data_IF_806509465282
#
_entry.id   IF_806509465282
#
_cell.length_a   1.000
_cell.length_b   1.000
_cell.length_c   1.000
_cell.angle_alpha   90.00
_cell.angle_beta   90.00
_cell.angle_gamma   90.00
#
_symmetry.space_group_name_H-M   'P 1'
#
loop_
_entity.id
_entity.type
_entity.pdbx_description
1 polymer ?
#
# COMPACT_ATOMS: atom_id res chain seq x y z
N UNK A 1 -56.14 -7.40 20.57
CA UNK A 1 -55.42 -6.15 20.45
C UNK A 1 -54.18 -5.95 20.57
N UNK A 2 -53.75 -6.01 22.01
CA UNK A 2 -52.41 -5.62 22.61
C UNK A 2 -51.63 -6.45 22.28
N UNK A 3 -51.41 -7.66 22.24
CA UNK A 3 -50.23 -8.60 21.80
C UNK A 3 -49.95 -8.65 20.57
N UNK A 4 -50.33 -8.02 19.26
CA UNK A 4 -50.24 -8.16 18.22
C UNK A 4 -49.39 -7.05 17.94
N UNK A 5 -49.81 -5.93 18.31
CA UNK A 5 -48.92 -4.77 19.08
C UNK A 5 -47.37 -4.77 19.34
N UNK A 6 -47.12 -5.89 20.62
CA UNK A 6 -45.97 -6.49 21.02
C UNK A 6 -45.33 -6.71 20.29
N UNK A 7 -46.00 -7.88 19.48
CA UNK A 7 -45.34 -8.34 18.26
C UNK A 7 -44.73 -8.05 17.31
N UNK A 8 -45.26 -7.03 16.97
CA UNK A 8 -44.92 -5.81 15.59
C UNK A 8 -43.92 -4.88 16.29
N UNK A 9 -44.18 -4.40 17.51
CA UNK A 9 -43.19 -3.56 18.06
C UNK A 9 -41.50 -4.44 18.21
N UNK A 10 -41.47 -5.75 18.69
CA UNK A 10 -40.46 -6.66 18.91
C UNK A 10 -39.46 -6.78 17.44
N UNK A 11 -40.29 -7.06 16.17
CA UNK A 11 -40.07 -7.73 15.13
C UNK A 11 -38.98 -6.30 14.65
N UNK A 12 -39.76 -5.60 14.58
CA UNK A 12 -39.39 -4.06 13.99
C UNK A 12 -38.37 -3.99 14.95
N UNK A 13 -37.80 -4.27 15.98
CA UNK A 13 -36.31 -3.57 16.60
C UNK A 13 -35.68 -4.65 16.29
N UNK A 14 -35.62 -6.13 16.16
CA UNK A 14 -34.78 -6.75 15.27
C UNK A 14 -34.07 -6.53 13.74
N UNK A 15 -35.44 -5.76 12.92
CA UNK A 15 -35.24 -5.74 12.06
C UNK A 15 -34.23 -4.80 11.75
N UNK A 16 -34.48 -3.44 13.12
CA UNK A 16 -33.75 -2.57 13.14
C UNK A 16 -32.09 -2.58 13.60
N UNK A 17 -32.01 -3.45 14.59
CA UNK A 17 -30.81 -3.97 15.02
C UNK A 17 -30.30 -4.77 13.92
N UNK A 18 -30.86 -5.66 13.47
CA UNK A 18 -29.97 -6.56 11.87
C UNK A 18 -29.38 -5.59 10.81
N UNK A 19 -29.88 -4.63 10.86
CA UNK A 19 -30.01 -3.67 9.61
C UNK A 19 -28.90 -2.12 10.12
N UNK A 20 -28.87 -1.91 11.52
CA UNK A 20 -27.49 -1.60 11.88
C UNK A 20 -26.14 -2.54 11.94
N UNK A 21 -26.18 -3.53 12.40
CA UNK A 21 -24.92 -4.71 12.22
C UNK A 21 -24.55 -4.28 10.79
N UNK A 22 -25.62 -4.83 9.52
CA UNK A 22 -25.11 -4.77 8.03
C UNK A 22 -24.62 -3.65 7.59
N UNK A 23 -25.34 -2.70 8.23
CA UNK A 23 -24.50 -1.16 7.63
C UNK A 23 -23.08 -0.88 8.19
N UNK A 24 -23.10 -1.23 8.99
CA UNK A 24 -21.29 -1.29 10.10
C UNK A 24 -21.06 -1.74 9.55
N UNK A 25 -20.71 -3.58 9.17
CA UNK A 25 -19.96 -4.20 8.45
C UNK A 25 -19.56 -3.47 7.51
N UNK A 26 -20.67 -3.04 6.32
CA UNK A 26 -20.80 -2.77 5.17
C UNK A 26 -19.26 -1.50 5.47
N UNK A 27 -19.59 -0.55 5.81
CA UNK A 27 -18.84 0.89 6.04
C UNK A 27 -17.49 0.75 6.75
N UNK A 28 -17.34 -0.42 7.44
CA UNK A 28 -16.03 -1.50 7.45
C UNK A 28 -15.12 -1.89 6.32
N UNK A 29 -15.88 -2.53 5.61
CA UNK A 29 -15.00 -2.92 4.04
C UNK A 29 -14.96 -2.02 4.05
N UNK A 30 -15.73 -1.03 3.56
CA UNK A 30 -15.32 0.41 2.23
C UNK A 30 -13.88 1.33 3.00
N UNK A 31 -13.71 1.17 4.14
CA UNK A 31 -12.72 2.14 4.87
C UNK A 31 -11.44 1.07 4.65
N UNK A 32 -11.62 -0.11 4.69
CA UNK A 32 -10.45 -0.62 4.27
C UNK A 32 -9.88 -1.02 2.73
N UNK A 33 -10.95 -0.61 1.91
CA UNK A 33 -10.84 -0.59 0.67
C UNK A 33 -10.43 0.71 0.18
N UNK A 34 -10.59 1.46 0.75
CA UNK A 34 -10.41 2.73 0.33
C UNK A 34 -8.59 3.01 0.91
N UNK A 35 -8.20 2.89 1.68
CA UNK A 35 -7.00 2.72 2.02
C UNK A 35 -6.28 1.50 1.35
N UNK A 36 -6.77 0.25 0.85
CA UNK A 36 -5.99 -0.17 0.07
C UNK A 36 -5.82 0.37 -1.42
N UNK A 37 -6.70 0.83 -1.54
CA UNK A 37 -6.61 1.81 -3.14
C UNK A 37 -5.67 3.27 -2.88
N UNK A 38 -5.64 3.72 -2.03
CA UNK A 38 -5.05 4.90 -1.78
C UNK A 38 -3.49 4.26 -1.45
N UNK A 39 -3.00 3.47 -0.79
CA UNK A 39 -2.14 2.44 -0.68
C UNK A 39 -1.39 2.38 -2.00
N UNK A 40 -2.21 1.53 -3.07
CA UNK A 40 -1.59 0.93 -4.61
C UNK A 40 -1.41 2.52 -5.08
N UNK A 41 -2.35 3.38 -5.14
CA UNK A 41 -1.99 4.32 -6.07
C UNK A 41 -0.91 4.82 -5.89
N UNK A 42 -0.46 5.28 -4.36
CA UNK A 42 1.28 5.88 -4.08
C UNK A 42 2.07 4.46 -4.51
N UNK A 43 1.81 3.44 -4.76
CA UNK A 43 2.74 2.64 -5.25
C UNK A 43 3.06 2.70 -6.64
N UNK A 44 2.01 3.09 -6.99
CA UNK A 44 1.84 3.48 -8.52
C UNK A 44 2.93 4.93 -9.20
N UNK A 45 2.19 5.69 -8.49
CA UNK A 45 3.35 7.12 -8.33
C UNK A 45 4.42 6.84 -7.90
N UNK A 46 4.68 6.26 -7.05
CA UNK A 46 6.76 5.72 -6.78
C UNK A 46 7.12 5.37 -8.24
N UNK A 47 6.46 3.92 -9.14
CA UNK A 47 7.28 3.77 -10.30
C UNK A 47 6.90 4.75 -11.32
N UNK A 48 5.59 5.46 -11.11
CA UNK A 48 5.96 6.65 -12.24
C UNK A 48 7.16 7.56 -12.32
N UNK A 49 7.47 8.45 -10.97
CA UNK A 49 8.60 9.07 -10.95
C UNK A 49 9.75 8.44 -11.07
N UNK A 50 10.18 7.14 -10.07
CA UNK A 50 11.03 6.15 -10.60
C UNK A 50 11.52 6.29 -12.02
N UNK A 51 10.32 5.84 -13.09
CA UNK A 51 10.47 5.63 -14.54
C UNK A 51 10.96 6.82 -15.13
N UNK A 52 10.33 8.01 -14.87
CA UNK A 52 10.52 9.32 -15.13
C UNK A 52 12.01 9.65 -14.53
N UNK A 53 12.58 9.44 -13.89
CA UNK A 53 13.87 9.52 -12.92
C UNK A 53 15.02 8.44 -13.96
N UNK A 54 14.11 7.50 -14.34
CA UNK A 54 15.44 6.37 -14.94
C UNK A 54 15.54 6.72 -16.65
N UNK A 55 14.57 7.84 -16.97
CA UNK A 55 14.42 8.19 -18.52
C UNK A 55 15.45 9.65 -19.03
N UNK A 56 15.80 9.98 -17.24
CA UNK A 56 17.09 10.94 -17.73
C UNK A 56 18.13 11.04 -17.88
N UNK A 57 18.90 11.92 -18.94
CA UNK A 57 20.54 11.83 -19.08
C UNK A 57 21.44 12.39 -18.93
N UNK A 58 22.40 12.15 -17.38
CA UNK A 58 22.62 10.93 -16.62
C UNK A 58 21.10 10.47 -16.23
N UNK A 59 20.80 9.24 -16.18
CA UNK A 59 20.07 8.79 -15.06
C UNK A 59 19.68 9.08 -13.94
N UNK A 60 18.69 9.38 -13.33
CA UNK A 60 18.82 10.20 -11.64
C UNK A 60 18.50 8.89 -10.68
N UNK A 61 19.44 8.22 -10.28
CA UNK A 61 19.53 7.21 -9.77
C UNK A 61 18.91 7.27 -8.28
N UNK A 62 19.83 8.80 -7.78
CA UNK A 62 19.20 8.50 -6.45
C UNK A 62 17.90 8.91 -5.92
N UNK A 63 17.41 9.51 -7.00
CA UNK A 63 15.54 9.65 -7.09
C UNK A 63 14.90 8.56 -6.93
N UNK A 64 15.47 7.41 -7.94
CA UNK A 64 15.43 5.90 -8.10
C UNK A 64 15.30 5.55 -6.57
N UNK A 65 16.30 5.12 -5.96
CA UNK A 65 16.48 4.76 -5.10
C UNK A 65 15.48 5.27 -3.50
N UNK A 66 15.04 6.98 -3.62
CA UNK A 66 14.19 7.29 -3.02
C UNK A 66 12.79 6.81 -2.85
N UNK A 67 12.01 6.71 -4.43
CA UNK A 67 10.88 6.05 -4.49
C UNK A 67 11.25 4.66 -3.84
N UNK A 68 12.61 3.97 -4.20
CA UNK A 68 12.29 2.70 -3.37
C UNK A 68 12.24 2.40 -2.09
N UNK A 69 12.99 3.32 -1.47
CA UNK A 69 13.31 3.45 0.08
C UNK A 69 11.91 3.98 0.49
N UNK A 70 11.29 4.86 0.25
CA UNK A 70 9.56 5.28 0.46
C UNK A 70 8.44 3.88 0.36
N UNK A 71 8.81 3.13 -0.80
CA UNK A 71 7.67 1.85 -1.39
C UNK A 71 7.72 0.94 0.07
N UNK A 72 9.09 0.36 0.06
CA UNK A 72 9.26 -0.45 1.53
C UNK A 72 9.13 0.48 2.42
N UNK A 73 9.11 1.94 2.91
CA UNK A 73 8.37 2.20 4.62
C UNK A 73 7.18 2.80 4.53
N UNK A 74 6.42 3.08 3.32
CA UNK A 74 4.93 3.35 3.95
C UNK A 74 3.80 2.45 4.38
N UNK A 75 4.75 0.90 4.26
CA UNK A 75 3.40 0.54 4.98
C UNK A 75 4.39 -0.73 5.87
N UNK A 76 3.92 -0.47 6.93
CA UNK A 76 4.91 -1.70 8.32
C UNK A 76 3.24 -2.32 8.11
N UNK A 77 3.39 -3.63 7.68
CA UNK A 77 1.33 -4.84 7.79
C UNK A 77 1.01 -4.26 9.60
N UNK A 78 -0.24 -4.35 9.07
CA UNK A 78 -1.06 -3.86 10.92
C UNK A 78 -1.36 -2.55 11.13
N UNK A 79 -0.74 -1.31 10.71
CA UNK A 79 -1.45 -0.28 11.05
C UNK A 79 -2.87 0.06 9.56
N UNK A 80 -3.33 -0.22 8.87
CA UNK A 80 -4.34 0.34 8.40
C UNK A 80 -5.51 -0.67 8.20
N UNK A 81 -4.46 -2.09 7.83
CA UNK A 81 -5.55 -3.30 7.68
C UNK A 81 -4.95 -4.34 8.43
N UNK A 82 -6.06 -5.33 8.40
CA UNK A 82 -5.40 -6.44 9.24
C UNK A 82 -4.91 -7.55 8.86
N UNK A 83 -4.13 -7.63 9.28
CA UNK A 83 -2.71 -8.52 8.45
C UNK A 83 -3.70 -9.99 8.41
N UNK A 84 -3.28 -10.07 6.95
CA UNK A 84 -4.03 -11.46 6.53
C UNK A 84 -5.24 -11.52 5.96
N UNK A 85 -5.84 -10.21 5.89
CA UNK A 85 -7.02 -10.00 5.15
C UNK A 85 -6.35 -9.82 3.52
N UNK A 86 -7.59 -10.03 3.05
CA UNK A 86 -7.54 -10.27 1.48
C UNK A 86 -7.06 -8.80 0.85
N UNK A 87 -7.51 -7.74 0.92
CA UNK A 87 -6.97 -6.48 1.47
C UNK A 87 -5.38 -6.02 1.60
N UNK A 88 -4.97 -7.07 2.20
CA UNK A 88 -3.65 -6.60 3.13
C UNK A 88 -2.98 -7.75 1.73
N UNK A 89 -3.27 -8.37 1.70
CA UNK A 89 -2.78 -9.34 0.61
C UNK A 89 -2.70 -8.50 -0.79
N UNK A 90 -3.57 -8.09 -1.62
CA UNK A 90 -3.81 -7.38 -2.81
C UNK A 90 -2.46 -5.97 -2.36
N UNK A 91 -2.41 -5.33 -1.52
CA UNK A 91 -1.48 -4.51 -1.20
C UNK A 91 -0.08 -4.84 -0.76
N UNK A 92 0.17 -5.89 -0.39
CA UNK A 92 1.18 -6.57 -0.10
C UNK A 92 1.83 -6.94 -1.80
N UNK A 93 0.82 -7.11 -2.26
CA UNK A 93 1.45 -8.16 -3.75
C UNK A 93 1.90 -6.45 -4.84
N UNK A 94 0.91 -5.36 -5.10
CA UNK A 94 1.24 -4.29 -5.81
C UNK A 94 2.34 -3.59 -5.06
N UNK A 95 3.13 -4.13 -3.82
CA UNK A 95 4.54 -3.34 -3.22
C UNK A 95 5.40 -4.14 -3.74
N UNK A 96 5.52 -5.48 -4.02
CA UNK A 96 6.41 -6.39 -4.38
C UNK A 96 6.73 -6.40 -5.74
N UNK A 97 5.68 -5.73 -6.50
CA UNK A 97 5.83 -5.74 -7.73
C UNK A 97 6.19 -4.25 -8.36
N UNK A 98 5.87 -3.18 -7.69
CA UNK A 98 6.47 -1.16 -7.62
C UNK A 98 7.97 -1.92 -7.47
N UNK A 99 8.45 -2.77 -6.12
CA UNK A 99 10.21 -2.85 -5.54
C UNK A 99 10.76 -3.36 -7.13
N UNK A 100 10.19 -5.17 -7.63
CA UNK A 100 10.69 -5.34 -8.37
C UNK A 100 10.92 -4.14 -9.93
N UNK A 101 9.96 -3.72 -10.15
CA UNK A 101 10.19 -2.97 -10.96
C UNK A 101 11.65 -1.66 -11.21
N UNK A 102 11.14 -0.58 -10.01
CA UNK A 102 12.34 0.15 -9.45
C UNK A 102 13.60 -0.61 -9.51
N UNK A 103 13.74 -1.71 -8.95
CA UNK A 103 14.96 -2.46 -9.29
C UNK A 103 15.49 -2.79 -10.51
N UNK A 104 14.66 -3.16 -11.27
CA UNK A 104 14.60 -3.38 -12.98
C UNK A 104 15.39 -1.82 -13.41
N UNK A 105 14.79 -0.84 -13.00
CA UNK A 105 15.39 0.61 -13.62
C UNK A 105 16.76 0.82 -13.08
N UNK A 106 16.43 0.33 -11.93
CA UNK A 106 18.56 0.65 -11.37
C UNK A 106 19.46 -0.52 -11.88
N UNK A 107 18.90 -1.68 -12.36
CA UNK A 107 19.70 -2.60 -12.92
C UNK A 107 19.97 -1.88 -14.32
N UNK A 108 18.79 -1.18 -14.80
CA UNK A 108 18.85 -1.21 -16.63
C UNK A 108 20.31 0.70 -16.43
N UNK A 109 19.91 1.31 -15.49
CA UNK A 109 20.54 2.57 -14.96
C UNK A 109 21.77 2.44 -14.95
N UNK A 110 22.44 1.61 -13.98
CA UNK A 110 23.43 1.29 -13.10
C UNK A 110 24.55 0.52 -13.86
N UNK A 111 23.78 -0.70 -14.53
CA UNK A 111 24.84 -1.79 -14.67
C UNK A 111 24.93 -2.81 -14.16
N UNK A 112 24.42 -2.36 -12.81
CA UNK A 112 24.57 -3.29 -11.55
C UNK A 112 23.95 -4.31 -11.33
N UNK A 113 23.87 -5.34 -10.31
CA UNK A 113 22.95 -6.11 -10.00
C UNK A 113 23.41 -6.26 -8.49
N UNK A 114 22.13 -5.99 -7.43
CA UNK A 114 22.10 -6.50 -5.83
C UNK A 114 21.71 -7.30 -5.56
N UNK A 115 20.76 -7.90 -6.58
CA UNK A 115 19.73 -8.92 -6.63
C UNK A 115 18.41 -8.32 -6.34
N UNK A 116 17.35 -8.86 -6.24
CA UNK A 116 15.87 -8.51 -5.83
C UNK A 116 15.20 -8.09 -4.50
N UNK A 117 16.18 -7.73 -3.93
CA UNK A 117 15.80 -7.72 -2.46
C UNK A 117 16.08 -6.30 -2.48
N UNK A 118 14.93 -5.19 -2.19
CA UNK A 118 15.06 -3.35 -2.06
C UNK A 118 16.27 -3.18 -1.41
N UNK A 119 16.11 -3.65 -0.11
CA UNK A 119 17.21 -3.25 1.40
C UNK A 119 18.76 -3.40 0.69
N UNK A 120 18.83 -4.49 -0.27
CA UNK A 120 20.55 -4.34 -0.78
C UNK A 120 20.58 -3.23 -1.68
N UNK A 121 19.92 -2.60 -2.20
CA UNK A 121 19.94 -1.62 -3.36
C UNK A 121 19.81 -0.36 -2.40
N UNK A 122 18.74 -0.21 -1.47
CA UNK A 122 19.07 1.12 -0.76
C UNK A 122 20.62 1.15 0.57
N UNK A 123 20.66 0.18 0.73
CA UNK A 123 21.82 -0.31 2.13
C UNK A 123 22.95 0.59 0.99
N UNK A 124 23.13 -0.32 -0.26
CA UNK A 124 24.53 -0.11 -1.23
C UNK A 124 24.84 1.41 -1.69
N UNK A 125 23.63 2.33 -1.91
CA UNK A 125 23.33 3.69 -2.27
C UNK A 125 23.62 4.31 -1.17
N UNK A 126 23.05 4.21 -0.18
CA UNK A 126 22.63 4.92 1.61
C UNK A 126 24.51 5.04 1.70
N UNK A 127 25.06 3.69 1.63
CA UNK A 127 26.61 3.73 2.39
C UNK A 127 27.45 4.29 1.44
N UNK A 128 26.91 4.71 -0.39
CA UNK A 128 28.05 5.18 -1.19
C UNK A 128 27.48 6.54 -1.11
N UNK A 129 26.75 7.21 -0.27
CA UNK A 129 26.20 8.68 -0.67
C UNK A 129 27.04 9.16 1.07
N UNK A 130 28.07 9.91 1.28
CA UNK A 130 28.15 10.30 2.17
C UNK A 130 27.08 11.37 2.84
N UNK A 131 26.00 11.85 3.81
CA UNK A 131 25.35 12.01 4.02
C UNK A 131 25.50 13.99 3.88
N UNK A 132 24.55 14.08 3.27
CA UNK A 132 24.80 15.65 2.94
C UNK A 132 23.01 15.54 3.64
N UNK A 133 23.56 15.36 5.24
CA UNK A 133 22.93 15.96 6.72
C UNK A 133 22.89 17.87 5.96
N UNK A 134 21.29 18.17 6.21
CA UNK A 134 20.29 19.26 6.51
C UNK A 134 20.93 19.77 7.78
#
# INVERSE_FOLDING_TARGET
>A
MKPLRVIIAAYMVVITVAFVWTKAASVWISIQISFANEQTMIFSSMVDQASEASQQMPPNVPAIISCLDYTRSYYPPGTKQTVGSPSSQVVERTRSLAERQMIGMLRQATNKDFGDDAEDWIIEYTQTQPSVSN
#
